data_IF_708972115351
#
_entry.id   IF_708972115351
#
_cell.length_a   1.000
_cell.length_b   1.000
_cell.length_c   1.000
_cell.angle_alpha   90.00
_cell.angle_beta   90.00
_cell.angle_gamma   90.00
#
_symmetry.space_group_name_H-M   'P 1'
#
loop_
_entity.id
_entity.type
_entity.pdbx_description
1 polymer ?
#
# COMPACT_ATOMS: atom_id res chain seq x y z
N UNK A 1 -3.32 -39.37 -27.71
CA UNK A 1 -3.40 -38.92 -26.82
C UNK A 1 -3.39 -37.84 -26.36
N UNK A 2 -4.68 -37.88 -25.62
CA UNK A 2 -5.84 -36.71 -24.94
C UNK A 2 -4.94 -35.72 -24.69
N UNK A 3 -4.99 -34.19 -25.11
CA UNK A 3 -4.44 -33.12 -24.22
C UNK A 3 -5.04 -32.56 -23.47
N UNK A 4 -5.18 -33.72 -21.53
CA UNK A 4 -5.62 -33.01 -20.71
C UNK A 4 -4.73 -31.61 -20.65
N UNK A 5 -5.45 -30.57 -21.11
CA UNK A 5 -4.73 -29.47 -20.37
C UNK A 5 -4.65 -29.32 -18.75
N UNK A 6 -3.46 -29.90 -18.52
CA UNK A 6 -2.84 -29.30 -17.25
C UNK A 6 -2.71 -28.00 -16.52
N UNK A 7 -4.24 -28.20 -16.22
CA UNK A 7 -4.36 -26.93 -15.10
C UNK A 7 -3.63 -27.22 -14.01
N UNK A 8 -2.85 -26.36 -13.40
CA UNK A 8 -2.27 -25.69 -12.28
C UNK A 8 -3.30 -26.15 -11.16
N UNK A 9 -3.16 -27.22 -10.26
CA UNK A 9 -4.19 -26.77 -9.10
C UNK A 9 -3.80 -25.85 -7.58
N UNK A 10 -2.73 -25.37 -7.79
CA UNK A 10 -2.02 -24.03 -7.34
C UNK A 10 -3.43 -23.13 -7.42
N UNK A 11 -3.95 -22.75 -5.85
CA UNK A 11 -4.84 -21.54 -5.98
C UNK A 11 -4.71 -20.01 -6.39
N UNK A 12 -4.65 -19.24 -6.97
CA UNK A 12 -4.51 -17.92 -7.51
C UNK A 12 -3.82 -17.14 -5.61
N UNK A 13 -4.19 -17.36 -4.59
CA UNK A 13 -3.99 -17.05 -3.33
C UNK A 13 -2.46 -17.81 -3.21
N UNK A 14 -2.35 -18.76 -3.39
CA UNK A 14 -0.91 -19.39 -3.44
C UNK A 14 -0.10 -18.92 -4.05
N UNK A 15 -0.38 -18.67 -5.95
CA UNK A 15 0.60 -18.01 -6.76
C UNK A 15 1.10 -16.22 -6.38
N UNK A 16 -0.01 -15.68 -5.68
CA UNK A 16 -0.42 -14.17 -5.18
C UNK A 16 0.73 -14.27 -4.10
N UNK A 17 0.97 -15.17 -3.01
CA UNK A 17 1.63 -15.66 -2.00
C UNK A 17 3.52 -15.67 -2.41
N UNK A 18 3.09 -16.56 -3.37
CA UNK A 18 5.13 -16.79 -3.96
C UNK A 18 5.25 -15.44 -4.04
N UNK A 19 4.42 -14.73 -5.07
CA UNK A 19 5.45 -13.70 -5.57
C UNK A 19 5.74 -12.28 -4.29
N UNK A 20 5.04 -11.94 -3.48
CA UNK A 20 5.32 -11.19 -1.93
C UNK A 20 5.86 -11.80 -1.39
N UNK A 21 6.35 -13.33 -1.25
CA UNK A 21 7.74 -13.56 -0.56
C UNK A 21 8.70 -13.40 -1.50
N UNK A 22 8.62 -14.22 -2.52
CA UNK A 22 10.07 -13.43 -3.56
C UNK A 22 10.62 -12.21 -3.63
N UNK A 23 9.49 -11.11 -3.45
CA UNK A 23 9.83 -9.68 -3.88
C UNK A 23 9.87 -9.32 -2.22
N UNK A 24 9.80 -10.05 -0.78
CA UNK A 24 9.92 -9.57 0.34
C UNK A 24 11.68 -9.77 0.69
N UNK A 25 12.12 -10.68 -0.04
CA UNK A 25 13.57 -11.24 0.10
C UNK A 25 14.55 -10.28 0.07
N UNK A 26 14.46 -9.05 -0.87
CA UNK A 26 15.43 -8.46 -1.09
C UNK A 26 14.22 -6.76 -1.77
N UNK A 27 15.39 -5.90 -0.95
CA UNK A 27 14.61 -4.35 -0.30
C UNK A 27 14.60 -3.53 -1.68
N UNK A 28 15.00 -4.24 -3.12
CA UNK A 28 15.32 -3.47 -3.73
C UNK A 28 14.04 -3.86 -4.93
N UNK A 29 13.92 -3.14 -5.97
CA UNK A 29 13.17 -3.27 -7.16
C UNK A 29 14.09 -4.10 -7.88
N UNK A 30 12.87 -5.21 -8.18
CA UNK A 30 13.56 -6.46 -8.69
C UNK A 30 13.36 -6.61 -10.33
N UNK A 31 14.14 -6.72 -11.26
CA UNK A 31 13.56 -6.85 -13.17
C UNK A 31 12.46 -8.08 -13.17
N UNK A 32 11.40 -8.22 -13.73
CA UNK A 32 10.75 -8.36 -14.45
C UNK A 32 10.76 -10.62 -14.78
N UNK A 33 12.41 -10.23 -15.73
CA UNK A 33 12.41 -11.31 -16.15
C UNK A 33 13.61 -12.65 -15.23
N UNK A 34 14.15 -11.70 -14.04
CA UNK A 34 14.52 -12.25 -12.55
C UNK A 34 13.04 -12.64 -11.43
N UNK A 35 12.64 -11.87 -11.69
CA UNK A 35 11.15 -12.47 -10.89
C UNK A 35 10.50 -13.17 -11.35
N UNK A 36 10.22 -13.46 -12.42
CA UNK A 36 9.80 -14.24 -13.15
C UNK A 36 10.74 -15.97 -13.33
N UNK A 37 11.69 -15.69 -13.34
CA UNK A 37 13.14 -16.81 -12.97
C UNK A 37 12.76 -17.61 -11.82
N UNK A 38 13.05 -16.33 -10.68
CA UNK A 38 12.55 -17.07 -9.26
C UNK A 38 10.79 -17.05 -9.18
N UNK A 39 10.47 -16.73 -9.37
CA UNK A 39 8.52 -17.79 -9.85
C UNK A 39 8.92 -18.95 -10.08
N UNK A 40 9.27 -19.47 -11.17
CA UNK A 40 9.01 -20.97 -11.88
C UNK A 40 9.73 -21.63 -11.17
N UNK A 41 11.05 -20.73 -10.75
CA UNK A 41 12.18 -21.75 -9.90
C UNK A 41 11.73 -22.27 -8.33
N UNK A 42 10.52 -21.45 -8.18
CA UNK A 42 10.50 -21.57 -6.65
C UNK A 42 9.07 -23.01 -6.87
N UNK A 43 7.75 -22.37 -7.95
CA UNK A 43 7.55 -23.66 -8.37
C UNK A 43 7.85 -25.28 -8.46
N UNK A 44 8.79 -24.75 -9.31
CA UNK A 44 9.84 -26.48 -9.76
C UNK A 44 10.00 -27.03 -8.72
N UNK A 45 10.69 -26.40 -7.14
CA UNK A 45 11.47 -26.87 -6.18
C UNK A 45 10.61 -27.18 -5.04
N UNK A 46 9.26 -26.80 -5.14
CA UNK A 46 8.40 -26.28 -3.98
C UNK A 46 6.84 -27.49 -3.93
N UNK A 47 6.65 -27.12 -5.49
CA UNK A 47 5.29 -27.74 -6.24
C UNK A 47 6.28 -28.35 -7.96
N UNK A 48 6.43 -29.47 -7.59
CA UNK A 48 7.11 -30.34 -8.56
C UNK A 48 6.36 -30.93 -9.34
N UNK A 49 4.85 -30.99 -9.48
CA UNK A 49 4.01 -31.43 -10.02
C UNK A 49 3.32 -30.90 -10.54
N UNK A 50 3.22 -29.34 -10.26
CA UNK A 50 2.21 -27.81 -10.42
C UNK A 50 3.13 -27.71 -11.94
N UNK A 51 2.14 -27.60 -12.61
CA UNK A 51 2.52 -26.95 -14.68
C UNK A 51 1.78 -25.33 -14.38
N UNK A 52 2.71 -24.56 -14.24
CA UNK A 52 1.98 -23.12 -14.15
C UNK A 52 2.10 -22.29 -15.55
N UNK A 53 1.21 -21.59 -15.85
CA UNK A 53 1.59 -21.12 -17.08
C UNK A 53 2.22 -19.60 -17.49
N UNK A 54 2.78 -19.01 -17.95
CA UNK A 54 3.10 -18.00 -18.37
C UNK A 54 2.44 -17.02 -18.23
N UNK A 55 1.06 -17.35 -18.28
CA UNK A 55 -0.05 -16.14 -18.25
C UNK A 55 -0.63 -16.07 -17.20
N UNK A 56 -0.71 -17.25 -15.99
CA UNK A 56 -0.87 -16.92 -14.48
C UNK A 56 0.34 -16.36 -13.92
N UNK A 57 1.50 -15.76 -14.74
CA UNK A 57 2.79 -15.21 -13.68
C UNK A 57 2.05 -13.65 -13.75
N UNK A 58 1.67 -13.50 -14.83
CA UNK A 58 1.25 -12.23 -15.12
C UNK A 58 -0.33 -11.63 -14.62
N UNK A 59 -0.74 -12.55 -15.08
CA UNK A 59 -2.24 -12.53 -14.00
C UNK A 59 -2.04 -12.14 -12.40
N UNK A 60 -1.05 -12.96 -11.41
CA UNK A 60 -0.42 -12.60 -10.63
C UNK A 60 -0.07 -11.31 -10.29
N UNK A 61 0.73 -10.95 -11.27
CA UNK A 61 0.80 -9.49 -11.06
C UNK A 61 0.22 -8.33 -11.22
N UNK A 62 -0.62 -8.46 -12.16
CA UNK A 62 -1.33 -7.89 -12.37
C UNK A 62 -2.46 -7.66 -11.73
N UNK A 63 -3.02 -8.71 -10.84
CA UNK A 63 -3.85 -9.04 -9.73
C UNK A 63 -3.47 -8.04 -8.36
N UNK A 64 -1.80 -8.32 -8.03
CA UNK A 64 -1.45 -7.77 -6.70
C UNK A 64 -0.94 -6.38 -6.84
N UNK A 65 -0.76 -5.87 -8.45
CA UNK A 65 -0.57 -4.68 -8.33
C UNK A 65 -2.44 -4.00 -8.14
N UNK A 66 -3.31 -4.35 -9.24
CA UNK A 66 -4.31 -3.64 -8.73
C UNK A 66 -4.83 -3.90 -7.35
N UNK A 67 -4.40 -4.61 -6.25
CA UNK A 67 -4.45 -4.70 -5.12
C UNK A 67 -4.01 -3.76 -4.33
N UNK A 68 -2.88 -2.86 -5.17
CA UNK A 68 -1.72 -2.47 -3.97
C UNK A 68 -0.73 -3.04 -3.55
N UNK A 69 -0.37 -3.90 -3.41
CA UNK A 69 0.67 -4.98 -3.03
C UNK A 69 2.33 -4.62 -3.72
N UNK A 70 2.24 -4.14 -4.61
CA UNK A 70 3.48 -4.69 -5.62
C UNK A 70 3.16 -3.33 -6.42
N UNK A 71 4.36 -2.68 -6.90
CA UNK A 71 4.56 -1.86 -7.56
C UNK A 71 5.58 -1.92 -8.52
N UNK A 72 5.51 -1.43 -9.60
CA UNK A 72 6.47 -1.43 -10.72
C UNK A 72 7.06 -0.15 -11.09
N UNK A 73 8.71 0.36 -11.15
CA UNK A 73 8.75 2.01 -11.34
C UNK A 73 9.54 1.41 -13.03
N UNK A 74 9.29 2.95 -13.46
CA UNK A 74 9.99 3.33 -14.92
C UNK A 74 11.01 2.59 -15.83
N UNK A 75 11.34 2.25 -14.77
CA UNK A 75 12.46 0.63 -15.27
C UNK A 75 11.80 -0.77 -15.54
N UNK A 76 10.51 -1.23 -15.41
CA UNK A 76 9.45 -2.34 -15.51
C UNK A 76 10.55 -2.92 -14.16
N UNK A 77 10.83 -3.02 -13.34
CA UNK A 77 11.48 -3.36 -11.96
C UNK A 77 10.18 -3.33 -10.96
N UNK A 78 9.68 -4.53 -10.29
CA UNK A 78 8.70 -4.86 -9.19
C UNK A 78 8.91 -4.57 -8.20
N UNK A 79 8.43 -3.89 -7.11
CA UNK A 79 8.85 -4.08 -5.61
C UNK A 79 7.19 -4.17 -4.79
N UNK A 80 7.59 -4.49 -3.76
CA UNK A 80 6.84 -4.72 -2.68
C UNK A 80 6.25 -3.19 -2.80
N UNK A 81 5.05 -3.10 -2.80
CA UNK A 81 4.40 -1.56 -2.54
C UNK A 81 3.22 -1.69 -1.58
N UNK A 82 3.44 -0.81 -0.39
CA UNK A 82 2.44 -0.46 0.53
C UNK A 82 2.03 -2.47 1.50
N UNK A 83 3.80 -2.76 1.54
CA UNK A 83 2.84 -3.89 2.58
C UNK A 83 2.45 -2.96 4.15
N UNK A 84 1.80 -3.92 4.70
CA UNK A 84 0.49 -3.59 5.60
C UNK A 84 2.05 -3.69 6.92
N UNK A 85 2.09 -1.89 7.33
CA UNK A 85 3.04 -1.56 7.93
C UNK A 85 2.48 -1.99 9.12
N UNK A 86 3.22 -2.28 10.09
CA UNK A 86 2.43 -2.49 11.77
C UNK A 86 2.43 -0.96 12.38
N UNK A 87 1.33 -1.14 13.11
CA UNK A 87 1.06 0.33 13.27
C UNK A 87 2.46 0.27 14.43
N UNK A 88 2.65 1.56 14.75
CA UNK A 88 4.01 2.12 15.86
C UNK A 88 2.73 1.94 16.88
N UNK A 89 3.20 2.19 18.38
CA UNK A 89 2.69 2.46 19.35
C UNK A 89 2.45 4.47 19.40
N UNK A 90 2.82 4.94 18.24
CA UNK A 90 3.20 6.70 18.24
C UNK A 90 2.05 7.23 17.39
N UNK A 91 0.95 7.56 18.30
CA UNK A 91 0.10 8.33 17.93
C UNK A 91 -0.50 9.65 17.85
N UNK A 92 -0.95 10.41 17.49
CA UNK A 92 -1.14 11.77 16.70
C UNK A 92 -2.57 12.52 16.42
N UNK A 93 -2.64 13.42 16.54
CA UNK A 93 -4.10 13.90 15.72
C UNK A 93 -4.05 14.64 14.75
N UNK A 94 -4.22 15.21 14.00
CA UNK A 94 -4.37 16.42 12.93
C UNK A 94 -5.29 16.62 11.65
N UNK A 95 -5.68 17.64 11.19
CA UNK A 95 -6.68 17.74 10.20
C UNK A 95 -5.96 17.09 8.48
N UNK A 96 -6.92 15.96 8.12
CA UNK A 96 -6.84 15.64 7.26
C UNK A 96 -6.91 16.19 5.80
N UNK A 97 -6.10 16.22 4.92
CA UNK A 97 -6.33 16.73 3.05
C UNK A 97 -5.96 15.64 2.75
N UNK A 98 -7.14 15.31 1.71
CA UNK A 98 -7.16 14.41 0.53
C UNK A 98 -6.87 14.55 -0.69
N UNK A 99 -5.80 14.48 -1.43
CA UNK A 99 -5.60 15.18 -2.81
C UNK A 99 -6.82 14.19 -3.85
N UNK A 100 -7.24 15.26 -4.57
CA UNK A 100 -8.50 15.22 -5.56
C UNK A 100 -7.88 13.75 -6.42
N UNK A 101 -6.77 13.66 -7.28
CA UNK A 101 -6.64 12.73 -8.08
C UNK A 101 -5.75 11.67 -7.83
N UNK A 102 -5.74 11.10 -6.37
CA UNK A 102 -4.72 10.29 -6.40
C UNK A 102 -5.54 9.10 -4.94
N UNK A 103 -6.66 10.29 -4.04
CA UNK A 103 -7.20 9.93 -3.52
C UNK A 103 -6.48 9.77 -1.52
N UNK A 104 -5.05 10.19 -1.77
CA UNK A 104 -4.42 9.87 -0.74
C UNK A 104 -4.90 10.83 0.27
N UNK A 105 -4.32 10.55 1.35
CA UNK A 105 -4.52 12.11 2.46
C UNK A 105 -3.24 12.48 2.88
N UNK A 106 -2.89 13.84 3.08
CA UNK A 106 -2.06 14.34 4.10
C UNK A 106 -2.52 15.16 5.40
N UNK A 107 -1.91 14.70 6.47
CA UNK A 107 -2.49 14.94 8.00
C UNK A 107 -1.42 15.81 8.15
N UNK A 108 -1.60 17.59 8.75
CA UNK A 108 -1.52 18.18 9.39
C UNK A 108 -1.69 17.89 10.51
N UNK A 109 -0.48 18.21 11.37
CA UNK A 109 -0.43 18.34 13.57
C UNK A 109 -0.82 19.82 13.50
N UNK A 110 -1.76 20.24 14.14
CA UNK A 110 -1.55 21.62 15.13
C UNK A 110 -1.13 20.98 16.45
N UNK A 111 0.56 21.96 16.60
CA UNK A 111 0.57 21.89 17.86
C UNK A 111 0.60 23.54 18.82
N UNK A 112 -0.17 24.12 19.48
CA UNK A 112 -0.30 25.05 20.63
C UNK A 112 0.49 26.18 19.76
N UNK A 113 -1.15 27.08 19.04
CA UNK A 113 -1.19 28.75 18.83
C UNK A 113 0.27 28.79 17.82
N UNK A 114 0.98 28.28 17.24
CA UNK A 114 2.20 28.08 15.97
C UNK A 114 1.95 27.54 14.55
N UNK A 115 1.94 27.88 14.18
CA UNK A 115 1.72 28.13 12.16
C UNK A 115 1.94 26.53 11.82
N UNK A 116 1.01 26.14 10.59
CA UNK A 116 1.21 24.69 10.31
C UNK A 116 2.25 24.31 9.98
N UNK A 117 2.66 23.51 10.92
CA UNK A 117 3.94 22.50 10.10
C UNK A 117 3.67 21.90 9.27
N UNK A 118 4.61 22.13 7.91
CA UNK A 118 4.31 21.45 6.37
C UNK A 118 3.94 19.95 6.62
N UNK A 119 2.86 19.80 5.84
CA UNK A 119 2.30 18.30 6.47
C UNK A 119 3.26 17.39 6.47
N UNK A 120 3.11 16.34 8.02
CA UNK A 120 4.22 15.65 8.27
C UNK A 120 3.36 14.36 8.26
N UNK A 121 2.41 14.09 7.74
CA UNK A 121 2.44 12.60 7.60
C UNK A 121 1.47 12.09 6.20
N UNK A 122 1.89 11.06 5.47
CA UNK A 122 1.00 10.67 4.44
C UNK A 122 0.06 9.56 5.00
N UNK A 123 -1.19 10.03 4.42
CA UNK A 123 -2.08 8.37 4.27
C UNK A 123 -2.37 8.10 3.18
N UNK A 124 -2.08 6.76 3.11
CA UNK A 124 -2.37 5.99 1.41
C UNK A 124 -4.00 5.75 2.00
N UNK A 125 -4.40 6.35 0.68
CA UNK A 125 -6.03 6.20 0.75
C UNK A 125 -7.03 4.80 1.41
N UNK A 126 -6.13 3.30 1.45
CA UNK A 126 -6.56 2.54 1.79
C UNK A 126 -6.45 2.46 3.64
N UNK A 127 -5.70 3.63 4.06
CA UNK A 127 -5.68 3.66 5.66
C UNK A 127 -6.92 4.63 6.05
N UNK A 128 -7.55 5.57 5.21
CA UNK A 128 -8.60 6.67 5.64
C UNK A 128 -9.49 6.35 6.14
N UNK A 129 -9.98 5.51 6.68
CA UNK A 129 -10.91 4.38 7.49
C UNK A 129 -12.17 5.36 7.74
N UNK A 130 -12.53 5.61 5.95
CA UNK A 130 -13.75 6.78 6.32
C UNK A 130 -13.59 8.41 6.11
N UNK A 131 -12.34 8.60 6.82
CA UNK A 131 -12.19 10.21 6.86
C UNK A 131 -12.10 11.10 5.51
N UNK A 132 -12.91 12.11 5.73
CA UNK A 132 -12.76 13.20 4.41
C UNK A 132 -11.92 14.46 4.83
N UNK A 133 -11.49 14.73 3.50
CA UNK A 133 -10.84 15.87 3.47
C UNK A 133 -11.72 16.80 4.68
N UNK A 134 -11.14 17.57 5.58
CA UNK A 134 -11.29 18.43 6.68
C UNK A 134 -11.05 18.07 8.10
N UNK A 135 -11.87 16.35 7.87
CA UNK A 135 -11.87 15.56 9.30
C UNK A 135 -10.38 16.06 10.08
N UNK A 136 -10.81 16.28 11.38
CA UNK A 136 -9.89 15.54 12.56
C UNK A 136 -9.69 14.22 12.81
N UNK A 137 -8.61 13.79 12.18
CA UNK A 137 -8.52 12.21 12.84
C UNK A 137 -7.57 12.32 13.91
N UNK A 138 -7.43 10.90 14.70
CA UNK A 138 -6.59 9.85 15.28
C UNK A 138 -5.86 9.30 14.17
N UNK A 139 -4.35 9.44 14.49
CA UNK A 139 -3.67 8.40 13.39
C UNK A 139 -2.43 7.55 14.27
N UNK A 140 -2.24 7.00 13.99
CA UNK A 140 -1.03 6.24 14.06
C UNK A 140 0.30 6.29 12.95
N UNK A 141 1.50 6.16 13.43
CA UNK A 141 2.52 5.96 12.68
C UNK A 141 2.41 4.56 12.41
N UNK A 142 3.15 4.53 11.02
CA UNK A 142 3.30 3.36 10.65
C UNK A 142 4.70 3.03 10.87
N UNK A 143 5.29 1.36 10.46
CA UNK A 143 6.64 1.36 11.00
C UNK A 143 7.33 0.86 9.39
N UNK A 144 8.33 2.09 9.25
CA UNK A 144 8.63 1.89 7.69
C UNK A 144 10.15 1.08 7.91
N UNK A 145 9.62 -0.33 7.49
CA UNK A 145 10.92 -1.21 7.10
C UNK A 145 12.49 -0.34 7.51
N UNK A 146 13.15 -0.67 8.32
CA UNK A 146 14.24 0.23 8.72
C UNK A 146 15.47 0.19 7.36
N UNK A 147 15.62 -0.43 6.43
CA UNK A 147 16.24 -0.64 5.26
C UNK A 147 15.83 0.51 4.02
N UNK A 148 15.07 1.29 4.27
CA UNK A 148 14.22 2.28 3.69
C UNK A 148 13.97 3.56 4.23
N UNK A 149 15.40 4.14 4.69
CA UNK A 149 15.79 5.61 5.20
C UNK A 149 16.28 6.21 4.01
N UNK A 150 15.49 6.76 2.90
CA UNK A 150 15.47 7.36 2.10
C UNK A 150 15.37 9.16 2.54
N UNK A 151 16.06 10.03 2.66
CA UNK A 151 16.21 11.08 3.27
C UNK A 151 15.22 11.87 4.30
N UNK A 152 16.48 12.85 5.05
CA UNK A 152 15.59 13.58 6.04
C UNK A 152 14.33 14.41 5.93
N UNK A 153 13.70 14.25 4.79
CA UNK A 153 12.46 14.91 4.35
C UNK A 153 11.88 14.15 3.55
N UNK A 154 10.99 12.52 4.11
CA UNK A 154 10.24 12.12 4.04
C UNK A 154 8.89 12.18 4.40
N UNK A 155 7.77 12.41 4.26
CA UNK A 155 6.48 12.37 4.92
C UNK A 155 6.90 10.85 5.97
N UNK A 156 6.34 11.11 7.18
CA UNK A 156 6.15 10.11 8.10
C UNK A 156 4.89 9.16 7.53
N UNK A 157 4.86 7.85 7.26
CA UNK A 157 3.62 7.27 6.55
C UNK A 157 2.73 6.76 8.07
N UNK A 158 1.33 6.75 7.65
CA UNK A 158 0.19 7.09 8.78
C UNK A 158 -1.30 6.66 8.36
N UNK A 159 -1.77 5.94 9.29
CA UNK A 159 -2.75 5.73 9.55
C UNK A 159 -4.20 5.95 10.33
N UNK A 160 -5.33 6.10 9.85
CA UNK A 160 -6.56 7.07 10.39
C UNK A 160 -6.99 5.95 11.47
N UNK A 161 -6.76 5.42 12.81
CA UNK A 161 -7.74 5.46 13.84
C UNK A 161 -8.67 5.53 13.68
N UNK A 162 -9.38 6.66 13.72
CA UNK A 162 -10.36 7.40 14.20
C UNK A 162 -10.99 8.60 13.75
N UNK A 163 -12.30 9.08 13.74
CA UNK A 163 -12.21 10.20 12.82
C UNK A 163 -12.53 10.38 14.53
N UNK A 164 -12.25 11.58 14.78
CA UNK A 164 -12.77 12.29 16.09
C UNK A 164 -13.78 13.80 16.07
N UNK A 165 -13.74 14.78 14.91
CA UNK A 165 -15.02 15.28 14.37
C UNK A 165 -14.65 15.18 12.56
N UNK A 166 -15.92 15.59 12.33
CA UNK A 166 -16.02 15.76 10.67
C UNK A 166 -15.62 17.42 10.70
N UNK A 167 -15.54 17.83 9.16
CA UNK A 167 -15.57 19.06 8.47
C UNK A 167 -17.00 19.78 8.49
N UNK A 168 -17.42 20.21 9.76
CA UNK A 168 -19.01 21.09 9.18
C UNK A 168 -18.99 21.83 8.35
N UNK A 169 -19.40 21.53 7.26
CA UNK A 169 -19.54 22.04 5.75
C UNK A 169 -21.16 22.33 6.37
N UNK A 170 -22.06 21.86 6.88
CA UNK A 170 -23.27 22.39 7.19
C UNK A 170 -24.04 23.24 8.32
N UNK A 171 -23.12 24.16 8.61
CA UNK A 171 -23.58 25.13 9.88
C UNK A 171 -23.57 26.42 9.29
N UNK A 172 -23.97 26.89 7.39
CA UNK A 172 -24.58 28.11 7.22
C UNK A 172 -25.62 28.06 6.12
N UNK A 173 -26.38 27.60 6.57
CA UNK A 173 -28.06 27.99 6.22
C UNK A 173 -29.59 27.76 7.56
N UNK A 174 -28.44 28.74 8.38
CA UNK A 174 -29.77 29.28 9.24
C UNK A 174 -29.30 30.79 9.89
N UNK A 175 -29.48 32.04 9.09
CA UNK A 175 -29.89 33.01 9.62
C UNK A 175 -29.81 34.55 8.43
N UNK A 176 -31.26 34.49 7.95
CA UNK A 176 -31.70 35.55 7.39
C UNK A 176 -33.30 35.43 8.10
N UNK A 177 -33.66 36.00 9.12
CA UNK A 177 -34.84 36.87 9.58
C UNK A 177 -34.92 38.00 8.71
#
# INVERSE_FOLDING_TARGET
MSSEERKSNLKDSELDSIVLKLLSVDSRPVPFNVLKSKFFRFIRANHPREFVLEESFFNTLTRLKKKYLIGENQYGKWFIDYLDYKHTNRFGEGFLDIEPRSGNGFITVKKEGEKYKKSSHFVHKKNLNGAKTGDLVKFVELEINLKRKAARFSLIDASVVEVLSHSSKDSEVSNNE
#
